data_IF_934100090079
#
_entry.id   IF_934100090079
#
_cell.length_a   1.000
_cell.length_b   1.000
_cell.length_c   1.000
_cell.angle_alpha   90.00
_cell.angle_beta   90.00
_cell.angle_gamma   90.00
#
_symmetry.space_group_name_H-M   'P 1'
#
loop_
_entity.id
_entity.type
_entity.pdbx_description
1 polymer ?
#
# COMPACT_ATOMS: atom_id res chain seq x y z
N UNK A 1 -76.26 24.55 11.33
CA UNK A 1 -74.98 23.33 11.41
C UNK A 1 -74.00 24.83 10.33
N UNK A 2 -73.53 25.00 11.42
CA UNK A 2 -72.42 26.05 11.46
C UNK A 2 -70.56 25.29 11.10
N UNK A 3 -69.87 24.87 10.09
CA UNK A 3 -68.63 24.35 9.85
C UNK A 3 -67.90 25.66 10.32
N UNK A 4 -67.25 25.47 11.10
CA UNK A 4 -65.50 26.48 11.57
C UNK A 4 -64.52 25.84 10.60
N UNK A 5 -63.60 26.19 9.49
CA UNK A 5 -62.90 25.99 8.79
C UNK A 5 -62.17 26.61 9.73
N UNK A 6 -60.88 26.06 10.60
CA UNK A 6 -59.31 26.16 11.26
C UNK A 6 -58.86 26.61 9.85
N UNK A 7 -58.33 27.57 9.84
CA UNK A 7 -57.25 28.37 8.88
C UNK A 7 -55.98 28.16 9.61
N UNK A 8 -54.64 26.87 9.54
CA UNK A 8 -54.03 26.93 9.85
C UNK A 8 -52.51 27.41 9.14
N UNK A 9 -52.66 29.21 9.73
CA UNK A 9 -51.28 29.79 9.50
C UNK A 9 -50.19 28.87 9.89
N UNK A 10 -49.72 28.41 8.61
CA UNK A 10 -47.94 27.76 8.44
C UNK A 10 -47.22 29.34 8.99
N UNK A 11 -46.89 29.53 10.02
CA UNK A 11 -46.00 30.48 10.33
C UNK A 11 -44.20 30.41 9.61
N UNK A 12 -43.51 30.46 8.54
CA UNK A 12 -42.73 30.32 8.15
C UNK A 12 -41.69 31.24 8.90
N UNK A 13 -41.13 30.17 10.27
CA UNK A 13 -39.94 30.94 10.84
C UNK A 13 -38.50 31.02 9.90
N UNK A 14 -38.32 32.60 9.91
CA UNK A 14 -37.36 32.29 8.97
C UNK A 14 -35.79 32.68 10.22
N UNK A 15 -34.90 32.32 9.79
CA UNK A 15 -33.98 32.06 10.11
C UNK A 15 -33.50 33.73 11.35
N UNK A 16 -33.30 33.14 12.38
CA UNK A 16 -33.21 34.70 13.36
C UNK A 16 -31.66 35.35 13.36
N UNK A 17 -31.13 36.29 12.74
CA UNK A 17 -29.83 37.00 12.72
C UNK A 17 -28.74 36.51 13.61
N UNK A 18 -28.79 36.50 15.06
CA UNK A 18 -28.41 36.04 16.03
C UNK A 18 -27.51 34.14 15.55
N UNK A 19 -28.87 33.34 14.93
CA UNK A 19 -28.64 32.10 14.98
C UNK A 19 -27.24 32.02 13.63
N UNK A 20 -27.70 32.89 12.98
CA UNK A 20 -26.72 33.45 11.36
C UNK A 20 -25.28 33.52 12.06
N UNK A 21 -25.28 34.34 13.02
CA UNK A 21 -24.18 34.81 13.96
C UNK A 21 -23.30 33.78 14.58
N UNK A 22 -24.24 32.39 14.93
CA UNK A 22 -23.20 31.41 16.27
C UNK A 22 -22.95 30.63 15.35
N UNK A 23 -23.98 30.26 14.02
CA UNK A 23 -23.46 29.13 12.96
C UNK A 23 -21.99 29.72 12.22
N UNK A 24 -21.99 30.87 11.56
CA UNK A 24 -20.69 31.75 11.46
C UNK A 24 -19.66 31.70 12.21
N UNK A 25 -19.68 31.61 13.60
CA UNK A 25 -18.62 31.23 14.57
C UNK A 25 -18.25 29.94 14.74
N UNK A 26 -19.37 28.95 15.07
CA UNK A 26 -19.18 27.46 14.97
C UNK A 26 -18.41 26.86 13.63
N UNK A 27 -18.82 27.74 12.37
CA UNK A 27 -18.04 27.29 11.29
C UNK A 27 -16.92 27.74 11.55
N UNK A 28 -16.19 29.34 11.81
CA UNK A 28 -15.35 29.58 11.89
C UNK A 28 -14.21 28.80 13.03
N UNK A 29 -14.50 28.03 13.36
CA UNK A 29 -13.72 27.80 14.30
C UNK A 29 -13.58 26.18 14.54
N UNK A 30 -14.30 24.97 13.83
CA UNK A 30 -14.55 23.93 13.22
C UNK A 30 -13.30 24.09 11.93
N UNK A 31 -13.26 25.13 11.14
CA UNK A 31 -12.63 25.18 9.83
C UNK A 31 -11.16 25.46 10.74
N UNK A 32 -10.92 26.22 11.64
CA UNK A 32 -9.67 26.64 12.30
C UNK A 32 -9.21 25.27 12.76
N UNK A 33 -10.05 24.09 13.34
CA UNK A 33 -9.69 23.37 14.07
C UNK A 33 -8.74 22.49 12.95
N UNK A 34 -9.65 21.87 12.15
CA UNK A 34 -9.36 21.67 10.38
C UNK A 34 -8.16 21.39 9.77
N UNK A 35 -7.46 22.79 10.32
CA UNK A 35 -6.89 23.12 8.98
C UNK A 35 -5.82 23.17 10.31
N UNK A 36 -5.74 23.42 11.91
CA UNK A 36 -4.23 23.44 12.65
C UNK A 36 -4.22 21.22 13.14
N UNK A 37 -5.28 20.75 12.63
CA UNK A 37 -4.91 19.10 12.81
C UNK A 37 -4.20 18.80 11.37
N UNK A 38 -4.64 19.11 9.94
CA UNK A 38 -4.08 18.87 9.08
C UNK A 38 -2.72 19.36 9.16
N UNK A 39 -2.27 20.82 9.43
CA UNK A 39 -0.74 21.12 9.59
C UNK A 39 -0.15 20.49 10.52
N UNK A 40 -0.90 19.96 11.57
CA UNK A 40 0.52 19.34 12.58
C UNK A 40 0.46 17.53 11.93
N UNK A 41 -0.74 17.24 11.29
CA UNK A 41 -0.26 15.73 10.47
C UNK A 41 0.77 15.81 9.23
N UNK A 42 0.73 17.00 9.36
CA UNK A 42 1.98 17.22 7.75
C UNK A 42 3.41 17.57 8.37
N UNK A 43 3.26 18.43 9.62
CA UNK A 43 4.43 18.71 10.39
C UNK A 43 5.30 17.43 11.34
N UNK A 44 4.29 16.35 11.74
CA UNK A 44 4.29 15.06 11.88
C UNK A 44 5.41 14.72 11.32
N UNK A 45 4.97 14.41 9.44
CA UNK A 45 5.49 13.65 8.97
C UNK A 45 6.89 14.11 8.80
N UNK A 46 6.67 15.27 8.62
CA UNK A 46 8.11 16.13 8.20
C UNK A 46 9.50 16.18 9.37
N UNK A 47 8.76 16.00 10.74
CA UNK A 47 9.86 15.57 11.80
C UNK A 47 10.16 14.16 11.81
N UNK A 48 10.09 13.30 10.76
CA UNK A 48 10.76 12.14 11.04
C UNK A 48 11.22 11.69 9.50
N UNK A 49 12.17 12.32 9.33
CA UNK A 49 12.91 12.29 7.75
C UNK A 49 13.56 10.74 8.09
N UNK A 50 13.67 10.11 9.00
CA UNK A 50 14.51 8.73 8.58
C UNK A 50 13.09 7.55 8.02
N UNK A 51 12.04 8.29 8.44
CA UNK A 51 11.27 7.55 7.50
C UNK A 51 10.54 7.40 6.34
N UNK A 52 10.55 8.80 5.82
CA UNK A 52 11.07 9.30 3.96
C UNK A 52 12.20 8.26 3.52
N UNK A 53 13.37 8.35 4.08
CA UNK A 53 13.97 7.99 3.29
C UNK A 53 14.30 6.26 3.31
N UNK A 54 13.37 5.58 4.65
CA UNK A 54 13.01 4.28 4.24
C UNK A 54 12.43 3.83 3.25
N UNK A 55 11.16 4.67 3.33
CA UNK A 55 10.35 4.52 2.19
C UNK A 55 10.69 4.62 0.71
N UNK A 56 11.43 5.55 0.45
CA UNK A 56 12.42 5.93 -0.33
C UNK A 56 13.34 4.73 -0.95
N UNK A 57 13.65 3.65 -0.05
CA UNK A 57 14.86 2.29 0.06
C UNK A 57 14.01 1.66 -0.85
N UNK A 58 12.56 1.36 0.09
CA UNK A 58 11.80 0.32 0.00
C UNK A 58 10.95 -0.13 -1.37
N UNK A 59 10.79 1.55 -1.79
CA UNK A 59 10.03 1.51 -3.22
C UNK A 59 10.93 1.21 -4.06
N UNK A 60 12.60 1.36 -3.81
CA UNK A 60 13.40 1.41 -4.75
C UNK A 60 13.88 -0.09 -5.15
N UNK A 61 14.01 -0.60 -4.32
CA UNK A 61 13.95 -2.17 -3.95
C UNK A 61 13.45 -2.75 -4.57
N UNK A 62 11.59 -2.42 -4.34
CA UNK A 62 10.68 -2.95 -5.16
C UNK A 62 10.65 -2.97 -6.44
N UNK A 63 11.03 -1.43 -6.61
CA UNK A 63 10.94 -1.08 -8.60
C UNK A 63 12.37 -2.24 -8.82
N UNK A 64 13.67 -2.02 -8.26
CA UNK A 64 14.35 -3.23 -9.14
C UNK A 64 14.52 -4.69 -9.25
N UNK A 65 13.48 -5.52 -8.02
CA UNK A 65 12.67 -6.42 -7.94
C UNK A 65 11.90 -6.87 -9.57
N UNK A 66 11.25 -5.81 -9.67
CA UNK A 66 10.24 -5.62 -10.54
C UNK A 66 10.70 -5.24 -12.16
N UNK A 67 11.57 -5.02 -12.07
CA UNK A 67 12.66 -4.42 -13.78
C UNK A 67 13.58 -5.67 -13.31
N UNK A 68 13.93 -6.10 -12.66
CA UNK A 68 15.03 -7.86 -12.93
C UNK A 68 14.23 -8.66 -14.14
N UNK A 69 15.53 -9.05 -14.67
CA UNK A 69 14.69 -10.32 -15.65
C UNK A 69 15.60 -11.39 -15.44
N UNK A 70 16.27 -11.35 -14.49
CA UNK A 70 17.58 -12.11 -14.60
C UNK A 70 17.17 -12.97 -12.95
N UNK A 71 16.73 -14.03 -12.72
CA UNK A 71 16.44 -14.85 -11.02
C UNK A 71 18.18 -14.66 -10.64
N UNK A 72 19.02 -14.85 -11.01
CA UNK A 72 20.07 -14.85 -10.08
C UNK A 72 20.70 -13.47 -9.57
N UNK A 73 20.19 -12.72 -10.47
CA UNK A 73 20.57 -11.10 -10.60
C UNK A 73 19.65 -10.78 -9.15
N UNK A 74 18.66 -11.03 -9.12
CA UNK A 74 17.52 -10.67 -8.13
C UNK A 74 17.72 -11.23 -6.99
N UNK A 75 18.12 -12.61 -6.66
CA UNK A 75 18.63 -12.96 -5.86
C UNK A 75 19.98 -12.40 -5.19
N UNK A 76 20.78 -11.87 -5.90
CA UNK A 76 22.54 -11.22 -5.57
C UNK A 76 21.94 -10.01 -4.79
N UNK A 77 20.93 -9.36 -5.11
CA UNK A 77 20.72 -8.42 -4.17
C UNK A 77 21.24 -6.98 -4.64
N UNK A 78 21.89 -6.02 -3.80
CA UNK A 78 22.03 -4.45 -4.08
C UNK A 78 23.03 -3.75 -2.84
N UNK A 79 23.48 -2.59 -3.04
CA UNK A 79 23.37 -1.80 -2.58
C UNK A 79 22.99 0.09 -2.98
N UNK A 80 21.80 0.37 -2.19
CA UNK A 80 21.43 1.68 -2.48
C UNK A 80 22.50 3.20 -1.76
N UNK A 81 22.66 3.71 -2.36
CA UNK A 81 22.88 5.05 -1.92
C UNK A 81 22.06 6.08 -1.62
N UNK A 82 21.38 6.27 0.29
CA UNK A 82 20.57 7.23 0.54
C UNK A 82 21.17 8.97 0.47
N UNK A 83 20.13 9.56 -0.09
CA UNK A 83 20.71 10.73 -0.09
C UNK A 83 20.39 11.19 1.61
N UNK A 84 22.06 11.98 1.90
CA UNK A 84 22.35 12.17 3.27
C UNK A 84 22.31 11.06 4.78
N UNK A 85 21.70 10.08 4.29
CA UNK A 85 21.80 9.47 5.25
C UNK A 85 22.63 7.74 5.35
N UNK A 86 23.49 7.92 4.32
CA UNK A 86 24.59 6.66 4.62
C UNK A 86 23.92 5.51 3.40
N UNK A 87 24.47 4.08 3.78
CA UNK A 87 24.09 3.21 2.55
C UNK A 87 22.62 2.04 3.52
N UNK A 88 22.06 1.54 2.19
CA UNK A 88 21.31 0.22 2.76
C UNK A 88 21.90 -0.78 1.74
N UNK A 89 21.75 -1.84 2.13
CA UNK A 89 22.18 -3.31 1.62
C UNK A 89 20.52 -3.52 1.56
N UNK A 90 20.24 -4.88 0.23
CA UNK A 90 19.48 -5.42 0.33
C UNK A 90 19.71 -6.89 -0.09
N UNK A 91 18.77 -7.65 -0.06
CA UNK A 91 19.07 -9.27 -0.19
C UNK A 91 17.83 -10.03 -0.44
N UNK A 92 17.46 -10.68 -1.65
CA UNK A 92 16.15 -11.38 -2.08
C UNK A 92 16.13 -12.80 -1.79
N UNK A 93 15.43 -13.60 -1.12
CA UNK A 93 15.16 -14.97 -1.12
C UNK A 93 13.94 -15.30 -2.13
N UNK A 94 14.28 -15.79 -3.39
CA UNK A 94 12.95 -15.71 -4.34
C UNK A 94 12.58 -17.90 -4.43
N UNK A 95 11.07 -17.93 -4.14
CA UNK A 95 10.60 -19.14 -4.38
C UNK A 95 9.53 -18.78 -5.51
N UNK A 96 9.55 -20.15 -6.31
CA UNK A 96 8.36 -20.30 -7.14
C UNK A 96 7.46 -20.90 -6.27
N UNK A 97 6.61 -20.94 -6.54
CA UNK A 97 4.73 -21.45 -6.23
C UNK A 97 4.16 -22.21 -7.12
N UNK A 98 3.33 -23.08 -6.20
CA UNK A 98 2.25 -23.91 -7.08
C UNK A 98 1.74 -23.51 -8.26
N UNK A 99 1.70 -22.20 -8.48
CA UNK A 99 1.74 -20.87 -9.74
C UNK A 99 1.98 -21.18 -10.81
N UNK A 100 1.90 -21.37 -12.09
CA UNK A 100 2.67 -21.17 -13.08
C UNK A 100 3.15 -19.89 -13.45
N UNK A 101 4.71 -19.69 -13.39
CA UNK A 101 5.69 -17.94 -13.40
C UNK A 101 5.47 -17.51 -11.99
N UNK A 102 4.53 -17.80 -11.21
CA UNK A 102 4.55 -17.05 -9.47
C UNK A 102 5.26 -17.17 -8.88
N UNK A 103 6.29 -16.09 -8.46
CA UNK A 103 7.13 -16.43 -7.67
C UNK A 103 6.85 -15.27 -6.30
N UNK A 104 6.99 -16.61 -4.79
CA UNK A 104 7.46 -15.72 -3.73
C UNK A 104 8.54 -15.15 -3.52
N UNK A 105 8.80 -13.69 -3.31
CA UNK A 105 10.29 -12.86 -3.35
C UNK A 105 9.96 -12.33 -2.01
N UNK A 106 10.94 -12.53 -0.94
CA UNK A 106 11.01 -12.56 0.14
C UNK A 106 12.24 -11.45 0.41
N UNK A 107 12.23 -9.87 0.66
CA UNK A 107 13.50 -9.12 0.57
C UNK A 107 13.61 -8.35 1.87
N UNK A 108 14.96 -8.35 2.01
CA UNK A 108 15.39 -7.75 3.47
C UNK A 108 16.19 -6.65 3.17
N UNK A 109 16.03 -5.05 3.99
CA UNK A 109 16.50 -3.96 3.69
C UNK A 109 17.18 -3.65 5.10
N UNK A 110 18.81 -3.69 4.78
CA UNK A 110 19.47 -3.21 6.04
C UNK A 110 20.17 -1.71 5.72
N UNK A 111 19.59 -0.76 6.66
CA UNK A 111 20.06 0.28 6.64
C UNK A 111 21.56 0.51 7.18
N UNK A 112 22.09 0.84 6.56
CA UNK A 112 23.63 1.08 7.70
C UNK A 112 23.62 3.01 7.92
N UNK A 113 23.15 3.00 8.97
CA UNK A 113 23.42 4.39 9.53
C UNK A 113 24.31 4.39 10.54
N UNK A 114 25.55 5.37 9.88
CA UNK A 114 27.24 5.71 10.78
C UNK A 114 27.02 6.17 11.94
N UNK A 115 25.69 5.60 13.01
CA UNK A 115 25.97 6.30 14.37
C UNK A 115 24.41 5.25 15.15
N UNK A 116 24.21 4.74 14.55
CA UNK A 116 22.99 3.71 15.24
C UNK A 116 23.22 2.57 15.84
N UNK A 117 23.86 2.10 16.97
CA UNK A 117 24.31 0.59 16.76
C UNK A 117 22.82 -0.25 16.89
N UNK A 118 21.76 0.34 16.39
CA UNK A 118 20.38 -0.24 15.89
C UNK A 118 20.32 -0.43 14.89
N UNK A 119 21.01 -1.42 14.25
CA UNK A 119 20.64 -1.60 13.02
C UNK A 119 19.12 -1.82 11.89
N UNK A 120 18.17 -1.23 11.68
CA UNK A 120 16.84 -1.26 11.51
C UNK A 120 17.12 -2.20 10.45
N UNK A 121 16.16 -3.36 10.29
CA UNK A 121 16.28 -3.97 9.54
C UNK A 121 14.68 -4.01 9.39
N UNK A 122 14.35 -4.16 7.73
CA UNK A 122 12.92 -3.81 6.60
C UNK A 122 13.04 -5.48 6.01
N UNK A 123 12.04 -6.05 6.41
CA UNK A 123 11.64 -7.54 6.14
C UNK A 123 9.78 -7.23 5.09
N UNK A 124 9.76 -7.54 3.49
CA UNK A 124 8.77 -7.89 2.98
C UNK A 124 8.49 -8.71 2.32
N UNK A 125 7.11 -9.43 1.72
CA UNK A 125 7.08 -10.50 0.71
C UNK A 125 6.29 -10.15 -0.16
N UNK A 126 6.65 -10.15 -1.31
CA UNK A 126 5.91 -10.19 -2.54
C UNK A 126 5.61 -11.04 -3.37
N UNK A 127 4.81 -11.17 -4.00
CA UNK A 127 3.93 -12.18 -4.75
C UNK A 127 3.95 -11.92 -6.36
N UNK A 128 5.48 -11.97 -7.19
CA UNK A 128 5.53 -11.34 -8.97
C UNK A 128 4.99 -12.57 -10.03
N UNK A 129 4.96 -11.92 -10.67
CA UNK A 129 5.11 -13.41 -11.91
C UNK A 129 5.67 -12.71 -13.08
N UNK A 130 6.36 -13.57 -13.33
CA UNK A 130 8.11 -13.70 -13.51
C UNK A 130 8.16 -14.59 -14.35
N UNK A 131 7.23 -14.78 -16.01
CA UNK A 131 7.71 -15.70 -16.66
C UNK A 131 9.16 -16.07 -17.51
N UNK A 132 9.84 -14.99 -17.16
CA UNK A 132 11.27 -15.09 -17.25
C UNK A 132 11.95 -15.32 -16.35
N UNK A 133 11.89 -16.19 -15.45
CA UNK A 133 12.60 -16.37 -14.28
C UNK A 133 12.45 -17.83 -14.06
N UNK A 134 11.07 -18.20 -14.67
CA UNK A 134 10.97 -20.15 -15.14
C UNK A 134 11.31 -20.47 -15.89
N UNK A 135 12.03 -21.71 -15.19
CA UNK A 135 12.67 -22.61 -15.99
C UNK A 135 12.21 -23.43 -17.12
N UNK A 136 12.33 -23.41 -18.38
CA UNK A 136 11.42 -24.28 -19.49
C UNK A 136 11.17 -25.39 -18.97
N UNK A 137 11.40 -26.43 -18.53
CA UNK A 137 11.54 -27.74 -18.32
C UNK A 137 10.65 -27.71 -16.82
N UNK A 138 10.57 -27.10 -15.51
CA UNK A 138 9.24 -26.84 -14.57
C UNK A 138 8.41 -26.09 -15.04
N UNK A 139 7.89 -25.38 -15.84
CA UNK A 139 7.28 -24.66 -16.56
C UNK A 139 6.57 -25.34 -17.00
N UNK A 140 7.07 -26.67 -17.90
CA UNK A 140 6.11 -27.47 -18.78
C UNK A 140 5.84 -28.32 -17.52
N UNK A 141 6.25 -29.05 -16.72
CA UNK A 141 6.09 -30.16 -16.18
C UNK A 141 4.63 -29.58 -15.03
N UNK A 142 4.87 -28.29 -14.76
CA UNK A 142 3.64 -27.83 -13.96
C UNK A 142 2.58 -27.91 -15.05
N UNK A 143 2.70 -26.95 -16.33
CA UNK A 143 1.39 -26.99 -16.90
C UNK A 143 0.96 -28.30 -17.54
N UNK A 144 1.58 -29.82 -17.39
CA UNK A 144 1.27 -30.98 -17.54
C UNK A 144 0.51 -31.07 -16.58
N UNK A 145 0.41 -31.05 -15.45
CA UNK A 145 0.42 -31.65 -13.89
C UNK A 145 -1.36 -30.61 -13.80
N UNK A 146 -1.03 -29.40 -14.32
CA UNK A 146 -2.46 -28.66 -14.12
C UNK A 146 -3.06 -28.74 -15.32
N UNK A 147 -3.04 -29.46 -16.18
CA UNK A 147 -4.06 -29.57 -17.52
C UNK A 147 -4.74 -31.64 -16.83
N UNK A 148 -3.84 -32.37 -16.26
CA UNK A 148 -4.65 -33.71 -15.88
C UNK A 148 -5.21 -32.94 -14.98
N UNK A 149 -4.96 -32.08 -13.66
CA UNK A 149 -6.30 -32.33 -12.71
C UNK A 149 -7.28 -31.52 -13.88
N UNK A 150 -7.18 -30.65 -14.31
CA UNK A 150 -8.46 -29.78 -14.84
C UNK A 150 -9.90 -31.12 -15.82
N UNK A 151 -8.59 -31.99 -16.47
CA UNK A 151 -9.19 -33.09 -17.46
C UNK A 151 -9.76 -33.77 -16.25
N UNK A 152 -9.32 -34.82 -15.37
CA UNK A 152 -10.40 -35.54 -14.29
C UNK A 152 -11.22 -34.59 -13.89
N UNK A 153 -11.00 -33.16 -12.98
CA UNK A 153 -12.53 -32.30 -12.58
C UNK A 153 -13.55 -32.36 -13.98
N UNK A 154 -13.25 -32.16 -14.96
CA UNK A 154 -14.30 -31.97 -16.13
C UNK A 154 -14.47 -33.74 -16.32
N UNK A 155 -14.42 -34.72 -15.94
CA UNK A 155 -14.63 -36.44 -16.20
C UNK A 155 -15.98 -36.33 -15.03
N UNK A 156 -15.83 -35.64 -13.62
CA UNK A 156 -16.86 -35.75 -12.83
C UNK A 156 -17.82 -34.97 -12.59
N UNK A 157 -17.62 -33.55 -13.21
CA UNK A 157 -19.06 -32.99 -13.96
C UNK A 157 -20.18 -33.43 -14.77
N UNK A 158 -19.46 -34.33 -15.37
CA UNK A 158 -20.39 -35.13 -16.83
C UNK A 158 -20.63 -36.44 -16.20
N UNK A 159 -21.05 -36.76 -15.00
CA UNK A 159 -21.87 -38.11 -14.52
C UNK A 159 -22.55 -37.38 -13.68
#
# INVERSE_FOLDING_TARGET
>A
MITSTQNKTNINKGFSLVEVLIALALFAICSNLIASAFINALLARERNPATVYQEIAINTVRKQLLLEKNLDEAEEGGTLTLLEKGQASWTAEIYPTDVIDLFECRFDIEFLESDDPNQVTYSETLYLLRPTWSLSEERSSLLEEKKEVLLDQRTFDTL
#
